data_IF_527422460856
#
_entry.id   IF_527422460856
#
_cell.length_a   1.000
_cell.length_b   1.000
_cell.length_c   1.000
_cell.angle_alpha   90.00
_cell.angle_beta   90.00
_cell.angle_gamma   90.00
#
_symmetry.space_group_name_H-M   'P 1'
#
loop_
_entity.id
_entity.type
_entity.pdbx_description
1 polymer ?
#
# COMPACT_ATOMS: atom_id res chain seq x y z
N UNK A 1 -14.82 4.35 6.70
CA UNK A 1 -13.79 5.31 6.17
C UNK A 1 -12.64 5.39 7.23
N UNK A 2 -11.29 4.94 7.39
CA UNK A 2 -10.42 5.25 8.08
C UNK A 2 -9.26 5.49 7.70
N UNK A 3 -8.54 6.78 8.21
CA UNK A 3 -7.10 7.37 7.52
C UNK A 3 -6.09 6.95 8.64
N UNK A 4 -4.80 6.99 8.60
CA UNK A 4 -3.74 6.58 9.54
C UNK A 4 -2.40 6.97 8.44
N UNK A 5 -1.38 6.43 9.10
CA UNK A 5 -0.02 6.17 8.52
C UNK A 5 1.03 4.94 9.24
N UNK A 6 1.93 4.49 8.58
CA UNK A 6 2.59 3.64 9.30
C UNK A 6 3.91 3.77 9.19
N UNK A 7 5.23 3.11 9.38
CA UNK A 7 6.36 3.30 9.19
C UNK A 7 6.74 2.00 8.13
N UNK A 8 7.51 1.43 7.54
CA UNK A 8 7.35 0.39 6.77
C UNK A 8 8.73 -0.27 7.47
N UNK A 9 9.10 -1.87 7.32
CA UNK A 9 9.88 -2.10 8.25
C UNK A 9 10.99 -3.28 7.52
N UNK A 10 10.36 -3.33 5.88
CA UNK A 10 11.23 -3.98 4.71
C UNK A 10 10.89 -5.41 4.83
N UNK A 11 9.97 -6.02 5.81
CA UNK A 11 10.05 -7.31 5.57
C UNK A 11 9.20 -7.80 4.53
N UNK A 12 9.01 -9.10 4.14
CA UNK A 12 8.08 -9.72 3.03
C UNK A 12 6.80 -9.67 3.40
N UNK A 13 6.14 -9.54 4.63
CA UNK A 13 5.05 -8.93 4.88
C UNK A 13 4.90 -8.38 6.02
N UNK A 14 4.02 -7.37 6.05
CA UNK A 14 3.63 -6.19 7.01
C UNK A 14 2.07 -6.08 7.19
N UNK A 15 1.33 -6.56 8.57
CA UNK A 15 0.10 -6.28 8.41
C UNK A 15 0.27 -4.86 9.30
N UNK A 16 -0.97 -4.43 9.14
CA UNK A 16 -1.40 -2.91 9.00
C UNK A 16 -2.79 -3.24 9.90
N UNK A 17 -3.15 -3.13 11.04
CA UNK A 17 -4.32 -3.60 11.71
C UNK A 17 -4.90 -2.35 12.89
N UNK A 18 -6.06 -2.69 13.05
CA UNK A 18 -6.87 -1.63 13.71
C UNK A 18 -7.66 -0.58 12.92
N UNK A 19 -7.67 -0.91 11.47
CA UNK A 19 -8.70 -0.35 10.82
C UNK A 19 -10.46 -0.11 11.17
N UNK A 20 -10.58 -1.39 11.71
CA UNK A 20 -11.97 -1.80 12.14
C UNK A 20 -13.17 -2.25 11.46
N UNK A 21 -12.48 -2.59 10.50
CA UNK A 21 -13.40 -3.03 9.20
C UNK A 21 -12.38 -3.81 8.04
N UNK A 22 -12.94 -4.72 7.67
CA UNK A 22 -12.21 -5.29 5.85
C UNK A 22 -12.28 -4.30 5.03
N UNK A 23 -10.48 -3.28 4.44
CA UNK A 23 -11.16 -2.86 3.27
C UNK A 23 -11.85 -3.10 2.21
N UNK A 24 -12.62 -2.82 1.30
CA UNK A 24 -12.56 -2.82 0.04
C UNK A 24 -12.01 -1.38 -1.43
N UNK A 25 -11.53 -0.68 -0.71
CA UNK A 25 -10.62 0.34 -1.35
C UNK A 25 -9.58 0.82 -0.13
N UNK A 26 -8.34 0.91 -0.73
CA UNK A 26 -7.25 1.35 -0.05
C UNK A 26 -6.39 2.46 -0.97
N UNK A 27 -6.11 3.34 -0.33
CA UNK A 27 -5.07 4.37 -1.04
C UNK A 27 -4.03 4.20 -0.15
N UNK A 28 -2.70 4.58 -0.48
CA UNK A 28 -1.41 4.24 0.15
C UNK A 28 -0.64 5.31 -0.40
N UNK A 29 0.12 6.21 0.27
CA UNK A 29 0.75 7.71 -0.17
C UNK A 29 1.89 6.91 0.65
N UNK A 30 3.43 7.71 0.11
CA UNK A 30 4.79 7.77 0.49
C UNK A 30 4.64 8.96 0.67
N UNK A 31 5.52 9.05 2.31
CA UNK A 31 5.53 10.13 2.47
C UNK A 31 7.37 10.69 2.30
N UNK A 32 7.13 12.33 1.98
CA UNK A 32 8.17 12.83 0.89
C UNK A 32 9.01 13.05 2.61
N UNK A 33 9.89 13.64 2.34
CA UNK A 33 10.66 14.64 3.26
C UNK A 33 10.68 16.15 2.43
N UNK A 34 10.72 16.96 3.10
CA UNK A 34 11.06 18.17 2.55
C UNK A 34 12.07 18.62 1.17
N UNK A 35 11.41 18.77 -0.01
CA UNK A 35 12.51 18.92 -1.17
C UNK A 35 11.97 17.73 -1.91
N UNK A 36 11.56 17.26 -1.78
CA UNK A 36 11.18 15.46 -2.89
C UNK A 36 10.05 16.21 -3.68
N UNK A 37 10.17 15.53 -5.00
CA UNK A 37 9.08 16.17 -6.26
C UNK A 37 8.63 14.68 -6.48
N UNK A 38 8.90 13.61 -5.94
CA UNK A 38 8.48 12.69 -6.97
C UNK A 38 7.75 11.52 -5.44
N UNK A 39 6.36 11.24 -5.61
CA UNK A 39 5.68 10.79 -4.24
C UNK A 39 5.19 9.48 -5.29
N UNK A 40 5.00 8.58 -4.43
CA UNK A 40 4.57 7.27 -4.99
C UNK A 40 3.01 7.02 -4.37
N UNK A 41 1.68 6.49 -4.92
CA UNK A 41 0.76 6.30 -4.89
C UNK A 41 0.71 4.93 -5.40
N UNK A 42 0.04 4.15 -4.27
CA UNK A 42 -0.20 2.64 -4.55
C UNK A 42 -1.83 2.47 -4.54
N UNK A 43 -2.86 1.91 -5.28
CA UNK A 43 -4.15 1.43 -5.04
C UNK A 43 -4.98 0.29 -5.37
N UNK A 44 -5.71 -0.23 -4.81
CA UNK A 44 -6.16 -1.29 -5.05
C UNK A 44 -7.33 -1.58 -4.41
N UNK A 45 -8.71 -2.62 -4.89
CA UNK A 45 -9.96 -2.60 -4.12
C UNK A 45 -9.96 -4.04 -4.18
N UNK A 46 -11.10 -4.29 -3.62
CA UNK A 46 -11.67 -5.78 -3.94
C UNK A 46 -11.56 -6.34 -5.59
N UNK A 47 -11.61 -5.46 -6.27
CA UNK A 47 -12.23 -5.69 -8.01
C UNK A 47 -11.02 -5.49 -8.74
N UNK A 48 -9.33 -5.03 -7.66
CA UNK A 48 -8.29 -5.09 -8.18
C UNK A 48 -6.95 -5.54 -8.03
N UNK A 49 -7.47 -6.62 -7.17
CA UNK A 49 -6.64 -7.94 -6.50
C UNK A 49 -6.77 -8.37 -7.81
N UNK A 50 -5.56 -8.38 -8.37
CA UNK A 50 -5.47 -9.45 -9.27
C UNK A 50 -5.55 -10.85 -9.02
N UNK A 51 -5.89 -12.11 -10.12
CA UNK A 51 -6.37 -13.30 -9.64
C UNK A 51 -4.85 -13.86 -8.97
N UNK A 52 -3.77 -13.44 -9.02
CA UNK A 52 -2.67 -13.65 -8.31
C UNK A 52 -2.78 -13.94 -7.11
N UNK A 53 -2.27 -14.87 -5.91
CA UNK A 53 -2.26 -15.57 -5.33
C UNK A 53 -1.90 -14.44 -3.87
N UNK A 54 -0.87 -13.51 -4.40
CA UNK A 54 -0.32 -12.41 -3.69
C UNK A 54 -0.66 -11.55 -3.82
N UNK A 55 -1.54 -11.05 -4.63
CA UNK A 55 -2.47 -9.88 -4.47
C UNK A 55 -1.69 -8.05 -5.75
N UNK A 56 -2.09 -7.60 -5.32
CA UNK A 56 -1.66 -6.25 -6.29
C UNK A 56 -2.05 -5.10 -6.37
N UNK A 57 -1.75 -4.10 -6.72
CA UNK A 57 -2.23 -2.61 -6.71
C UNK A 57 -1.68 -1.79 -8.07
N UNK A 58 -2.42 -0.95 -8.17
CA UNK A 58 -1.71 -0.20 -8.98
C UNK A 58 -0.83 1.16 -9.01
N UNK A 59 0.36 1.33 -8.80
CA UNK A 59 1.21 2.30 -8.26
C UNK A 59 1.17 2.92 -9.59
N UNK A 60 0.97 4.27 -8.81
CA UNK A 60 0.97 5.90 -9.51
C UNK A 60 2.45 6.46 -8.75
N UNK A 61 3.49 6.40 -10.27
CA UNK A 61 4.57 7.66 -9.91
C UNK A 61 4.80 8.18 -11.36
N UNK A 62 5.37 9.70 -10.82
CA UNK A 62 5.50 10.89 -11.81
C UNK A 62 6.00 10.39 -13.58
N UNK A 63 6.40 9.20 -13.84
CA UNK A 63 7.17 8.91 -14.55
C UNK A 63 6.20 7.62 -15.50
N UNK A 64 5.49 6.79 -14.29
CA UNK A 64 5.56 5.42 -15.09
C UNK A 64 4.09 4.85 -14.19
N UNK A 65 2.77 4.73 -14.93
CA UNK A 65 2.10 4.11 -13.75
C UNK A 65 1.27 2.65 -14.56
N UNK A 66 2.09 1.64 -13.26
CA UNK A 66 1.47 0.17 -14.34
C UNK A 66 0.76 -0.52 -12.44
N UNK A 67 0.30 -1.80 -13.07
CA UNK A 67 0.25 -2.81 -11.67
C UNK A 67 1.05 -3.54 -11.21
N UNK A 68 0.87 -3.90 -10.25
CA UNK A 68 1.87 -4.70 -9.26
C UNK A 68 1.68 -5.67 -8.45
N UNK A 69 2.13 -6.76 -8.66
CA UNK A 69 2.06 -8.08 -8.22
C UNK A 69 3.27 -7.93 -6.78
N UNK A 70 1.99 -8.38 -6.03
CA UNK A 70 2.73 -8.66 -4.50
C UNK A 70 2.59 -7.58 -3.50
N UNK A 71 2.26 -5.91 -4.06
CA UNK A 71 2.86 -5.04 -3.20
C UNK A 71 1.64 -4.48 -2.28
N UNK A 72 0.85 -5.06 -2.38
CA UNK A 72 -0.42 -5.51 -1.59
C UNK A 72 -0.73 -6.66 -1.31
N UNK A 73 -0.57 -7.60 -0.34
CA UNK A 73 -0.98 -8.99 -0.15
C UNK A 73 -2.22 -9.02 0.12
N UNK A 74 -2.88 -8.31 0.55
CA UNK A 74 -4.77 -8.81 1.17
C UNK A 74 -4.85 -7.41 1.85
N UNK A 75 -6.93 -7.29 1.50
CA UNK A 75 -7.02 -6.66 2.49
C UNK A 75 -7.90 -7.52 3.79
N UNK A 76 -7.44 -7.59 4.88
CA UNK A 76 -7.14 -8.21 5.98
C UNK A 76 -9.03 -7.83 6.74
N UNK A 77 -9.71 -8.64 7.68
CA UNK A 77 -10.38 -8.53 8.24
C UNK A 77 -10.74 -7.05 9.01
N UNK A 78 -9.40 -6.74 9.36
CA UNK A 78 -9.03 -5.64 10.20
C UNK A 78 -8.11 -4.42 10.00
N UNK A 79 -7.90 -4.35 8.56
CA UNK A 79 -7.07 -3.60 7.76
C UNK A 79 -6.21 -4.48 6.82
N UNK A 80 -5.31 -4.33 6.72
CA UNK A 80 -4.67 -4.93 5.08
C UNK A 80 -2.82 -4.93 5.53
N UNK A 81 -2.82 -6.12 4.59
CA UNK A 81 -0.89 -6.56 4.48
C UNK A 81 -0.18 -6.26 3.54
N UNK A 82 0.99 -5.16 3.20
CA UNK A 82 2.00 -4.56 2.16
C UNK A 82 3.25 -5.71 2.30
N UNK A 83 3.62 -5.89 1.38
CA UNK A 83 5.42 -6.09 1.20
C UNK A 83 6.28 -5.44 0.90
N UNK A 84 7.11 -5.99 0.66
CA UNK A 84 8.19 -5.38 -0.22
C UNK A 84 8.02 -6.09 -1.57
N UNK A 85 8.22 -5.27 -3.05
CA UNK A 85 8.22 -5.19 -3.86
C UNK A 85 9.47 -5.20 -4.68
N UNK A 86 9.77 -4.91 -6.19
CA UNK A 86 11.23 -4.43 -6.45
C UNK A 86 11.22 -2.84 -6.85
N UNK A 87 11.18 -2.36 -5.66
CA UNK A 87 11.64 -0.62 -5.82
C UNK A 87 11.21 0.08 -4.82
N UNK A 88 10.37 1.03 -4.87
CA UNK A 88 10.01 1.93 -4.06
C UNK A 88 8.28 1.07 -4.02
N UNK A 89 8.65 0.42 -2.95
CA UNK A 89 7.39 -0.24 -2.35
C UNK A 89 6.35 0.13 -1.16
N UNK A 90 5.71 -0.45 -1.04
CA UNK A 90 4.63 0.38 0.13
C UNK A 90 5.13 -0.15 1.42
N UNK A 91 6.39 -1.09 1.66
CA UNK A 91 7.11 -1.30 3.38
C UNK A 91 8.93 -1.03 3.08
N UNK A 92 8.71 -0.32 2.27
CA UNK A 92 10.25 0.40 2.53
C UNK A 92 10.76 0.59 4.26
N UNK A 93 11.62 0.12 4.28
CA UNK A 93 12.44 -0.03 5.73
C UNK A 93 12.63 1.60 6.34
N UNK A 94 12.35 1.59 7.29
CA UNK A 94 12.26 3.40 7.31
C UNK A 94 11.22 4.41 6.94
N UNK A 95 10.33 4.33 5.49
CA UNK A 95 9.80 5.30 5.15
C UNK A 95 8.46 5.49 5.85
N UNK A 96 7.94 6.38 6.02
CA UNK A 96 6.44 6.85 6.27
C UNK A 96 5.66 6.69 5.33
N UNK A 97 4.32 6.31 5.49
CA UNK A 97 3.27 5.96 4.37
C UNK A 97 2.12 6.42 4.84
N UNK A 98 1.28 7.48 4.46
CA UNK A 98 -0.38 7.36 4.67
C UNK A 98 -1.27 6.57 4.05
N UNK A 99 -2.52 6.29 4.35
CA UNK A 99 -3.15 6.01 4.25
C UNK A 99 -4.57 6.16 4.15
N UNK A 100 -5.56 5.80 3.48
CA UNK A 100 -7.05 5.96 3.43
C UNK A 100 -7.93 4.45 3.03
N UNK A 101 -8.57 4.16 3.97
CA UNK A 101 -9.40 2.76 3.34
C UNK A 101 -10.95 3.12 3.43
N UNK A 102 -11.77 2.25 2.84
CA UNK A 102 -12.82 2.35 2.71
C UNK A 102 -13.55 0.79 2.85
N UNK A 103 -14.55 0.42 3.66
CA UNK A 103 -14.92 -0.50 3.94
C UNK A 103 -16.77 -0.74 3.12
#
# INVERSE_FOLDING_TARGET
VATGSYTGDGTAAKAITGVGFTPKYLRIEERETVGASDTVSYITTTAIIDDHEDGGCIRIHSSTHAFYDGYIVSLDADGFTVSIGVGADPNTNGKEYNYICMG
#
